data_IF_522831002273
#
_entry.id   IF_522831002273
#
_cell.length_a   1.000
_cell.length_b   1.000
_cell.length_c   1.000
_cell.angle_alpha   90.00
_cell.angle_beta   90.00
_cell.angle_gamma   90.00
#
_symmetry.space_group_name_H-M   'P 1'
#
loop_
_entity.id
_entity.type
_entity.pdbx_description
1 polymer ?
#
# COMPACT_ATOMS: atom_id res chain seq x y z
N UNK A 1 -29.25 -27.56 -10.31
CA UNK A 1 -28.38 -27.74 -10.75
C UNK A 1 -27.15 -27.54 -9.27
N UNK A 2 -26.02 -28.77 -8.87
CA UNK A 2 -25.30 -28.61 -7.96
C UNK A 2 -23.97 -27.97 -7.92
N UNK A 3 -23.75 -26.58 -6.74
CA UNK A 3 -22.69 -26.34 -6.76
C UNK A 3 -21.49 -26.45 -6.32
N UNK A 4 -21.41 -28.02 -6.23
CA UNK A 4 -20.42 -28.24 -5.66
C UNK A 4 -19.30 -28.62 -6.47
N UNK A 5 -19.11 -28.56 -7.94
CA UNK A 5 -17.99 -29.11 -8.89
C UNK A 5 -17.58 -27.59 -9.48
N UNK A 6 -17.31 -26.46 -8.65
CA UNK A 6 -16.82 -25.07 -9.08
C UNK A 6 -15.57 -25.13 -8.68
N UNK A 7 -14.80 -25.85 -7.64
CA UNK A 7 -13.74 -25.92 -6.94
C UNK A 7 -12.27 -26.41 -7.11
N UNK A 8 -11.26 -26.42 -7.64
CA UNK A 8 -10.25 -27.02 -8.52
C UNK A 8 -9.59 -28.06 -7.37
N UNK A 9 -9.53 -29.38 -7.15
CA UNK A 9 -9.37 -30.37 -6.33
C UNK A 9 -10.44 -31.34 -5.90
N UNK A 10 -11.64 -31.15 -6.05
CA UNK A 10 -12.94 -32.33 -5.68
C UNK A 10 -12.29 -33.85 -6.52
N UNK A 11 -12.02 -34.73 -5.86
CA UNK A 11 -12.53 -35.70 -6.86
C UNK A 11 -13.19 -36.71 -6.31
N UNK A 12 -14.11 -37.61 -6.72
CA UNK A 12 -15.06 -38.17 -6.24
C UNK A 12 -14.20 -39.32 -5.18
N UNK A 13 -15.18 -40.30 -4.24
CA UNK A 13 -14.65 -41.56 -3.17
C UNK A 13 -14.39 -42.57 -3.53
N UNK A 14 -13.06 -42.81 -3.62
CA UNK A 14 -13.03 -44.42 -3.98
C UNK A 14 -12.18 -44.74 -2.58
N UNK A 15 -12.79 -46.08 -2.08
CA UNK A 15 -12.40 -46.39 -0.97
C UNK A 15 -10.77 -46.50 -0.39
N UNK A 16 -11.42 -46.47 0.90
CA UNK A 16 -9.55 -46.61 1.94
C UNK A 16 -9.18 -47.84 1.78
N UNK A 17 -7.86 -47.93 1.80
CA UNK A 17 -7.17 -48.48 2.94
C UNK A 17 -5.81 -47.73 3.10
N UNK A 18 -5.94 -47.76 4.64
CA UNK A 18 -4.31 -47.67 5.42
C UNK A 18 -3.43 -46.44 5.67
N UNK A 19 -3.57 -45.49 6.46
CA UNK A 19 -2.79 -44.53 7.00
C UNK A 19 -1.16 -44.75 6.61
N UNK A 20 -0.52 -44.10 6.36
CA UNK A 20 1.04 -44.21 6.56
C UNK A 20 0.99 -42.62 7.46
N UNK A 21 1.48 -43.28 8.71
CA UNK A 21 1.68 -42.08 9.64
C UNK A 21 3.15 -41.38 8.87
N UNK A 22 3.60 -40.57 8.17
CA UNK A 22 4.40 -39.95 7.81
C UNK A 22 5.07 -38.66 9.18
N UNK A 23 6.08 -39.51 10.12
CA UNK A 23 6.74 -39.37 11.19
C UNK A 23 8.11 -37.72 11.23
N UNK A 24 7.44 -36.72 10.54
CA UNK A 24 8.32 -36.07 10.33
C UNK A 24 9.28 -35.33 11.91
N UNK A 25 11.06 -36.12 11.84
CA UNK A 25 11.35 -36.01 13.12
C UNK A 25 12.23 -34.45 13.05
N UNK A 26 11.68 -33.31 13.31
CA UNK A 26 12.56 -32.36 13.66
C UNK A 26 13.57 -32.53 14.23
N UNK A 27 14.81 -32.35 13.52
CA UNK A 27 15.96 -32.29 14.33
C UNK A 27 16.18 -31.05 15.24
N UNK A 28 16.21 -30.40 16.21
CA UNK A 28 16.19 -29.34 17.19
C UNK A 28 17.79 -29.07 17.27
N UNK A 29 18.24 -27.88 16.43
CA UNK A 29 19.59 -27.82 16.74
C UNK A 29 19.59 -26.40 17.41
N UNK A 30 20.16 -27.05 19.09
CA UNK A 30 20.88 -26.15 20.37
C UNK A 30 21.74 -25.59 19.25
N UNK A 31 21.47 -24.08 19.95
CA UNK A 31 22.83 -22.89 20.42
C UNK A 31 22.57 -21.86 19.56
N UNK A 32 22.48 -21.06 20.59
CA UNK A 32 22.94 -19.60 20.68
C UNK A 32 21.64 -18.27 20.19
N UNK A 33 20.91 -17.62 20.68
CA UNK A 33 21.04 -16.00 20.52
C UNK A 33 19.37 -16.22 21.31
N UNK A 34 19.94 -15.13 22.19
CA UNK A 34 18.67 -14.49 22.81
C UNK A 34 17.94 -13.54 22.08
N UNK A 35 16.44 -13.65 21.88
CA UNK A 35 15.95 -12.23 20.82
C UNK A 35 15.60 -11.65 22.47
N UNK A 36 16.47 -10.35 22.07
CA UNK A 36 16.43 -9.18 22.79
C UNK A 36 15.01 -8.63 21.98
N UNK A 37 14.38 -8.40 24.04
CA UNK A 37 12.89 -8.03 23.22
C UNK A 37 12.92 -6.59 22.57
N UNK A 38 13.07 -6.45 21.49
CA UNK A 38 12.50 -5.28 20.68
C UNK A 38 10.71 -5.68 20.74
N UNK A 39 10.44 -4.93 21.24
CA UNK A 39 9.07 -4.21 21.72
C UNK A 39 8.08 -4.00 20.19
N UNK A 40 7.76 -5.31 19.23
CA UNK A 40 6.66 -4.48 18.18
C UNK A 40 5.75 -5.77 18.65
N UNK A 41 4.71 -5.30 19.93
CA UNK A 41 3.71 -6.28 20.22
C UNK A 41 2.91 -5.14 18.97
N UNK A 42 2.13 -6.17 17.75
CA UNK A 42 1.25 -5.72 17.11
C UNK A 42 0.16 -4.95 17.87
N UNK A 43 0.71 -3.82 17.73
CA UNK A 43 -0.42 -2.85 18.23
C UNK A 43 -1.88 -3.05 18.31
N UNK A 44 -2.89 -3.25 19.01
CA UNK A 44 -4.42 -3.91 19.18
C UNK A 44 -5.25 -3.22 18.06
N UNK A 45 -5.17 -4.02 16.71
CA UNK A 45 -6.10 -3.39 15.84
C UNK A 45 -7.17 -2.61 15.85
N UNK A 46 -7.89 -3.12 17.02
CA UNK A 46 -9.17 -1.83 17.45
C UNK A 46 -8.43 -0.55 18.40
N UNK A 47 -7.33 0.06 18.39
CA UNK A 47 -7.24 1.29 18.97
C UNK A 47 -7.16 1.95 17.97
N UNK A 48 -8.07 3.22 18.85
CA UNK A 48 -8.05 4.74 17.99
C UNK A 48 -6.29 4.74 17.14
N UNK A 49 -6.44 4.64 15.85
CA UNK A 49 -4.95 5.28 15.31
C UNK A 49 -5.27 6.16 14.47
N UNK A 50 -4.40 7.09 15.14
CA UNK A 50 -3.97 8.94 14.26
C UNK A 50 -3.64 8.89 13.14
N UNK A 51 -3.94 9.84 12.16
CA UNK A 51 -3.27 10.35 10.54
C UNK A 51 -1.96 9.00 11.16
N UNK A 52 -1.46 8.01 9.57
CA UNK A 52 -0.55 7.82 9.65
C UNK A 52 0.44 8.81 9.30
N UNK A 53 1.33 9.00 10.21
CA UNK A 53 2.61 9.72 9.56
C UNK A 53 3.36 9.37 8.41
N UNK A 54 4.05 10.30 7.08
CA UNK A 54 3.63 10.32 5.64
C UNK A 54 5.83 10.53 5.81
N UNK A 55 6.43 8.73 5.42
CA UNK A 55 7.48 8.80 5.53
C UNK A 55 8.56 9.91 4.42
N UNK A 56 9.67 10.29 4.36
CA UNK A 56 10.31 11.46 4.05
C UNK A 56 10.70 10.56 2.57
N UNK A 57 11.24 9.32 2.13
CA UNK A 57 11.98 8.45 1.49
C UNK A 57 10.55 7.13 0.56
N UNK A 58 11.23 7.25 -0.83
CA UNK A 58 9.80 6.55 -1.85
C UNK A 58 10.43 5.03 -0.69
N UNK A 59 11.15 4.55 -1.02
CA UNK A 59 11.43 3.32 -0.34
C UNK A 59 10.78 3.20 1.18
N UNK A 60 10.91 3.86 2.39
CA UNK A 60 9.70 4.13 3.34
C UNK A 60 8.56 4.09 3.12
N UNK A 61 8.09 4.87 2.03
CA UNK A 61 6.95 5.02 1.34
C UNK A 61 6.04 3.58 1.03
N UNK A 62 7.00 2.80 0.45
CA UNK A 62 6.58 1.16 -0.18
C UNK A 62 5.99 -0.01 0.41
N UNK A 63 7.26 0.25 1.85
CA UNK A 63 6.93 -0.36 3.11
C UNK A 63 5.94 -0.05 3.74
N UNK A 64 5.76 1.41 3.89
CA UNK A 64 4.54 1.68 4.37
C UNK A 64 2.90 1.57 3.64
N UNK A 65 2.95 1.32 2.43
CA UNK A 65 1.96 0.91 1.23
C UNK A 65 1.75 -0.84 1.90
N UNK A 66 2.65 -0.94 1.71
CA UNK A 66 2.55 -2.74 2.32
C UNK A 66 2.16 -3.07 3.59
N UNK A 67 1.85 -2.02 4.25
CA UNK A 67 1.52 -2.59 5.25
C UNK A 67 0.35 -2.38 5.70
N UNK A 68 -0.32 -0.97 5.05
CA UNK A 68 -1.36 -0.85 5.13
C UNK A 68 -2.32 -1.76 4.02
N UNK A 69 -1.53 -2.18 2.64
CA UNK A 69 -3.04 -2.48 2.23
C UNK A 69 -2.95 -4.11 2.95
N UNK A 70 -1.84 -4.76 3.84
CA UNK A 70 -2.18 -6.04 4.42
C UNK A 70 -3.13 -6.09 5.01
N UNK A 71 -3.09 -4.56 6.33
CA UNK A 71 -4.24 -4.88 7.17
C UNK A 71 -5.22 -4.31 6.54
N UNK A 72 -5.65 -3.38 5.61
CA UNK A 72 -6.91 -3.37 5.14
C UNK A 72 -7.17 -4.65 4.56
N UNK A 73 -6.69 -5.42 4.01
CA UNK A 73 -7.08 -6.94 3.64
C UNK A 73 -7.72 -7.71 4.87
N UNK A 74 -6.60 -7.67 5.70
CA UNK A 74 -7.05 -8.46 7.00
C UNK A 74 -8.33 -8.00 7.67
N UNK A 75 -8.40 -6.55 7.44
CA UNK A 75 -9.73 -6.38 8.35
C UNK A 75 -11.04 -6.24 7.66
N UNK A 76 -10.88 -6.31 6.29
CA UNK A 76 -11.97 -6.73 5.20
C UNK A 76 -12.01 -8.00 5.02
N UNK A 77 -11.35 -9.21 5.24
CA UNK A 77 -11.38 -10.21 5.75
C UNK A 77 -12.37 -10.35 6.81
N UNK A 78 -12.39 -10.50 7.71
CA UNK A 78 -12.49 -10.18 9.06
C UNK A 78 -14.18 -9.99 8.82
N UNK A 79 -14.42 -8.65 8.65
CA UNK A 79 -15.61 -7.95 8.37
C UNK A 79 -16.53 -8.67 7.45
N UNK A 80 -15.51 -9.37 6.24
CA UNK A 80 -16.54 -10.20 5.62
C UNK A 80 -16.82 -11.80 6.24
N UNK A 81 -16.16 -12.20 6.57
CA UNK A 81 -16.81 -13.64 7.76
C UNK A 81 -17.43 -13.37 8.86
N UNK A 82 -17.77 -12.35 9.73
CA UNK A 82 -18.42 -11.83 10.07
C UNK A 82 -20.02 -11.59 9.63
N UNK A 83 -19.95 -10.44 8.48
CA UNK A 83 -21.14 -10.45 7.45
C UNK A 83 -21.78 -12.10 7.39
N UNK A 84 -20.69 -13.06 7.01
CA UNK A 84 -20.90 -13.80 6.37
C UNK A 84 -21.86 -14.97 7.60
N UNK A 85 -21.33 -14.87 8.69
CA UNK A 85 -21.96 -15.80 9.45
C UNK A 85 -22.86 -15.20 9.88
N UNK A 86 -23.48 -13.69 10.11
CA UNK A 86 -24.35 -12.91 10.50
C UNK A 86 -25.30 -13.62 9.45
N UNK A 87 -25.31 -13.57 8.41
CA UNK A 87 -26.45 -14.08 7.14
C UNK A 87 -26.55 -15.66 7.21
N UNK A 88 -25.77 -16.27 7.42
CA UNK A 88 -26.20 -17.47 7.51
C UNK A 88 -26.46 -18.45 9.17
N UNK A 89 -25.79 -17.69 10.03
CA UNK A 89 -26.37 -18.40 11.10
C UNK A 89 -27.37 -17.71 12.25
N UNK A 90 -27.80 -16.51 11.44
CA UNK A 90 -28.49 -15.50 12.63
C UNK A 90 -27.48 -14.93 13.46
N UNK A 91 -25.86 -15.13 13.55
CA UNK A 91 -25.59 -14.54 14.84
C UNK A 91 -24.46 -13.73 14.23
N UNK A 92 -25.01 -12.35 14.73
CA UNK A 92 -24.33 -11.31 14.70
C UNK A 92 -23.02 -10.91 15.43
N UNK A 93 -21.97 -10.35 14.80
CA UNK A 93 -21.14 -10.35 15.49
C UNK A 93 -21.23 -9.20 16.35
N UNK A 94 -20.33 -8.80 17.67
CA UNK A 94 -20.33 -7.72 18.42
C UNK A 94 -20.18 -6.17 18.02
N UNK A 95 -21.46 -5.47 18.27
CA UNK A 95 -21.72 -4.30 17.43
C UNK A 95 -20.85 -3.29 17.08
N UNK A 96 -20.31 -3.11 18.76
CA UNK A 96 -19.09 -2.55 18.66
C UNK A 96 -17.95 -2.73 18.10
N UNK A 97 -17.32 -3.92 18.43
CA UNK A 97 -16.46 -3.98 17.32
C UNK A 97 -16.66 -4.07 15.82
N UNK A 98 -17.68 -4.05 15.66
CA UNK A 98 -17.96 -4.09 13.84
C UNK A 98 -18.01 -2.79 13.65
N UNK A 99 -18.01 -2.01 14.01
CA UNK A 99 -18.27 -0.25 14.01
C UNK A 99 -16.82 0.16 14.44
N UNK A 100 -15.58 -0.74 15.09
CA UNK A 100 -14.62 0.53 15.42
C UNK A 100 -13.82 -0.64 13.70
N UNK A 101 -13.93 -1.96 13.61
CA UNK A 101 -12.72 -2.77 12.60
C UNK A 101 -13.70 -1.79 11.19
N UNK A 102 -14.66 -1.45 10.98
CA UNK A 102 -15.37 -0.24 9.76
C UNK A 102 -14.84 0.80 10.06
N UNK A 103 -14.79 1.51 11.07
CA UNK A 103 -14.22 2.89 11.55
C UNK A 103 -12.15 2.64 11.13
N UNK A 104 -11.53 1.82 11.60
CA UNK A 104 -10.41 1.51 10.89
C UNK A 104 -9.69 1.19 9.91
N UNK A 105 -11.00 0.43 9.07
CA UNK A 105 -10.52 0.46 7.78
C UNK A 105 -10.84 1.69 6.84
N UNK A 106 -11.87 2.49 7.26
CA UNK A 106 -12.17 3.77 6.53
C UNK A 106 -10.62 4.49 6.83
N UNK A 107 -10.29 5.00 8.17
CA UNK A 107 -8.67 5.21 8.44
C UNK A 107 -7.37 4.76 7.59
N UNK A 108 -7.57 3.32 7.25
CA UNK A 108 -6.53 3.05 6.44
C UNK A 108 -6.49 3.08 5.03
N UNK A 109 -7.53 3.19 4.43
CA UNK A 109 -7.98 3.55 2.81
C UNK A 109 -7.63 4.89 2.67
N UNK A 110 -8.08 5.90 4.26
CA UNK A 110 -7.53 7.56 3.63
C UNK A 110 -6.19 7.69 3.52
N UNK A 111 -5.79 6.69 4.60
CA UNK A 111 -4.13 6.57 5.10
C UNK A 111 -2.90 6.49 3.41
N UNK A 112 -4.06 5.33 2.87
CA UNK A 112 -3.36 4.70 1.79
C UNK A 112 -3.64 5.64 0.04
N UNK A 113 -4.82 6.78 -0.08
CA UNK A 113 -4.63 7.75 -0.44
C UNK A 113 -4.03 8.91 -0.71
N UNK A 114 -3.57 9.24 0.88
CA UNK A 114 -2.78 10.27 1.04
C UNK A 114 -1.33 9.21 0.57
N UNK A 115 -0.84 8.33 1.19
CA UNK A 115 0.25 8.34 0.51
C UNK A 115 0.92 8.09 -0.59
N UNK A 116 -0.40 7.54 -1.63
CA UNK A 116 -0.56 7.48 -3.18
C UNK A 116 -0.14 9.14 -3.64
N UNK A 117 -0.79 10.05 -2.88
CA UNK A 117 -0.40 11.33 -3.65
C UNK A 117 1.02 11.78 -2.95
N UNK A 118 1.77 11.54 -2.15
CA UNK A 118 2.84 11.80 -1.42
C UNK A 118 3.62 11.41 -2.12
N UNK A 119 3.44 9.56 -2.69
CA UNK A 119 4.41 8.94 -3.69
C UNK A 119 4.45 9.71 -5.02
N UNK A 120 3.57 10.10 -5.36
CA UNK A 120 4.01 10.67 -6.72
C UNK A 120 4.77 11.96 -6.44
N UNK A 121 3.91 13.05 -5.44
CA UNK A 121 5.13 14.68 -5.32
C UNK A 121 6.42 14.12 -4.88
N UNK A 122 6.66 12.97 -4.04
CA UNK A 122 8.28 12.52 -4.11
C UNK A 122 8.71 12.12 -5.51
N UNK A 123 8.34 11.36 -6.40
CA UNK A 123 8.97 10.39 -7.91
C UNK A 123 8.60 12.02 -8.90
N UNK A 124 8.05 13.02 -8.57
CA UNK A 124 7.96 14.96 -9.01
C UNK A 124 9.57 15.36 -9.02
N UNK A 125 9.62 15.07 -7.29
CA UNK A 125 10.92 15.76 -6.78
C UNK A 125 11.83 15.26 -6.81
N UNK A 126 12.19 13.92 -6.98
CA UNK A 126 13.36 13.04 -7.56
C UNK A 126 13.60 13.18 -8.61
N UNK A 127 12.89 13.48 -9.98
CA UNK A 127 13.00 13.50 -11.39
C UNK A 127 13.58 14.67 -11.30
N UNK A 128 12.84 16.04 -10.69
CA UNK A 128 13.54 17.51 -10.55
C UNK A 128 15.00 17.88 -10.27
N UNK A 129 15.27 16.62 -8.65
CA UNK A 129 16.69 16.75 -8.30
C UNK A 129 17.70 16.07 -9.12
N UNK A 130 17.39 15.42 -9.88
CA UNK A 130 18.18 14.47 -11.21
C UNK A 130 19.17 14.99 -11.88
N UNK A 131 20.30 15.41 -12.19
CA UNK A 131 21.10 15.95 -12.38
C UNK A 131 21.52 15.59 -13.48
N UNK A 132 20.79 14.65 -14.06
CA UNK A 132 20.74 14.42 -15.67
C UNK A 132 19.78 15.31 -16.28
N UNK A 133 18.75 15.16 -15.28
CA UNK A 133 17.37 16.47 -16.39
C UNK A 133 17.78 17.38 -16.01
N UNK A 134 18.29 18.06 -15.25
CA UNK A 134 18.84 19.26 -14.42
C UNK A 134 20.16 19.84 -16.05
N UNK A 135 21.14 19.16 -16.49
CA UNK A 135 21.47 18.84 -17.57
C UNK A 135 21.12 18.89 -18.93
N UNK A 136 20.04 18.12 -19.17
CA UNK A 136 19.37 18.10 -20.51
C UNK A 136 18.69 19.35 -20.73
N UNK A 137 17.97 20.25 -19.67
CA UNK A 137 17.17 21.23 -19.50
C UNK A 137 17.79 22.53 -19.76
N UNK A 138 18.78 22.69 -19.38
CA UNK A 138 20.38 23.76 -19.31
C UNK A 138 21.09 23.25 -20.66
N UNK A 139 21.16 22.40 -21.29
CA UNK A 139 21.64 22.08 -22.77
C UNK A 139 20.60 22.67 -23.82
N UNK A 140 18.96 22.20 -23.73
CA UNK A 140 17.98 22.65 -24.34
C UNK A 140 17.85 23.65 -24.39
N UNK A 141 17.91 24.60 -22.87
CA UNK A 141 17.77 25.99 -22.93
C UNK A 141 18.70 26.86 -23.76
N UNK A 142 19.89 26.40 -23.91
CA UNK A 142 21.35 27.02 -24.89
C UNK A 142 21.30 26.68 -26.17
N UNK A 143 20.71 25.73 -26.68
CA UNK A 143 20.10 25.71 -28.27
C UNK A 143 18.81 26.46 -28.26
N UNK A 144 17.96 26.48 -27.40
CA UNK A 144 16.89 27.99 -27.96
C UNK A 144 17.73 28.90 -27.94
N UNK A 145 18.51 29.31 -26.77
CA UNK A 145 18.74 30.46 -26.89
C UNK A 145 20.23 30.80 -28.32
N UNK A 146 20.80 29.95 -28.93
CA UNK A 146 21.45 29.50 -29.86
C UNK A 146 20.78 30.02 -31.24
N UNK A 147 19.29 29.69 -31.50
CA UNK A 147 18.47 29.66 -32.57
C UNK A 147 16.98 30.45 -32.50
N UNK A 148 16.92 30.59 -31.59
CA UNK A 148 15.66 31.61 -30.87
C UNK A 148 16.22 33.16 -31.27
N UNK A 149 15.54 33.95 -31.96
CA UNK A 149 15.75 35.54 -31.90
C UNK A 149 15.37 36.36 -30.71
N UNK A 150 15.95 37.25 -30.17
CA UNK A 150 15.62 37.77 -28.93
C UNK A 150 14.47 38.29 -28.68
N UNK A 151 14.00 38.83 -29.80
CA UNK A 151 12.55 39.43 -29.75
C UNK A 151 11.21 38.50 -29.44
N UNK A 152 11.85 36.91 -30.38
CA UNK A 152 10.51 35.78 -29.94
C UNK A 152 10.68 35.21 -28.52
N UNK A 153 12.37 34.78 -28.07
CA UNK A 153 12.39 34.74 -26.91
C UNK A 153 11.84 35.84 -25.83
N UNK A 154 12.03 36.80 -25.75
CA UNK A 154 11.28 37.86 -24.99
C UNK A 154 9.66 37.91 -24.79
N UNK A 155 9.17 37.45 -26.37
CA UNK A 155 7.89 38.39 -25.96
C UNK A 155 7.36 36.56 -25.40
N UNK A 156 8.04 34.89 -25.70
CA UNK A 156 7.46 33.90 -24.96
C UNK A 156 7.60 34.32 -23.64
N UNK A 157 8.56 34.96 -22.99
CA UNK A 157 8.75 34.90 -21.45
C UNK A 157 7.80 35.86 -20.88
N UNK A 158 7.50 37.08 -21.91
CA UNK A 158 6.35 37.86 -21.15
C UNK A 158 5.34 37.38 -21.06
N UNK A 159 4.48 36.13 -22.25
CA UNK A 159 3.56 35.48 -22.27
C UNK A 159 3.32 34.49 -20.92
N UNK A 160 4.70 33.80 -20.56
CA UNK A 160 4.45 32.74 -19.45
C UNK A 160 4.71 34.13 -17.97
N UNK A 161 5.01 35.04 -18.25
CA UNK A 161 4.95 35.96 -16.85
C UNK A 161 3.25 36.04 -16.58
N UNK A 162 2.97 36.51 -17.84
CA UNK A 162 0.96 37.19 -17.70
C UNK A 162 1.10 36.07 -17.41
N UNK A 163 0.74 34.80 -17.93
CA UNK A 163 0.12 33.52 -17.42
C UNK A 163 0.56 32.99 -15.82
N UNK A 164 1.56 33.02 -14.80
CA UNK A 164 1.67 32.69 -13.98
C UNK A 164 1.56 34.10 -13.13
N UNK A 165 1.18 35.21 -13.55
CA UNK A 165 0.28 35.99 -12.38
C UNK A 165 -1.17 35.63 -12.54
N UNK A 166 -1.79 34.99 -13.29
CA UNK A 166 -2.93 34.99 -13.41
C UNK A 166 -3.27 33.42 -12.78
N UNK A 167 -2.29 32.45 -12.22
CA UNK A 167 -1.80 31.61 -11.16
C UNK A 167 -1.89 31.76 -9.68
N UNK A 168 -1.80 32.98 -9.61
CA UNK A 168 -1.04 33.49 -8.29
C UNK A 168 -2.18 34.08 -7.33
#
# INVERSE_FOLDING_TARGET
MKLSNLWPGHKPTVRTPARPVVSVAVTKRAGAGQPVATGNTPASICAPRGPAELPATLAECEVLEEVLCRDAIRLECQIGVAEGVAKAEKRYADPVWFHRAKAALKHINRDRQRLMVHMKALRIEARRSCPAWQARDKAILRELNARVPKEVFDECVRVVDEDLEVIR
#
